data_IF_861690510658
#
_entry.id   IF_861690510658
#
_cell.length_a   1.000
_cell.length_b   1.000
_cell.length_c   1.000
_cell.angle_alpha   90.00
_cell.angle_beta   90.00
_cell.angle_gamma   90.00
#
_symmetry.space_group_name_H-M   'P 1'
#
loop_
_entity.id
_entity.type
_entity.pdbx_description
1 polymer ?
#
# COMPACT_ATOMS: atom_id res chain seq x y z
N UNK A 1 -1.16 54.29 -14.46
CA UNK A 1 -2.29 52.88 -14.07
C UNK A 1 -2.95 53.20 -12.88
N UNK A 2 -4.17 53.25 -12.80
CA UNK A 2 -5.17 53.35 -11.20
C UNK A 2 -4.89 52.02 -10.60
N UNK A 3 -5.08 52.40 -9.43
CA UNK A 3 -5.27 51.63 -8.03
C UNK A 3 -6.29 51.09 -8.20
N UNK A 4 -7.43 50.97 -8.64
CA UNK A 4 -8.01 49.93 -9.29
C UNK A 4 -7.88 48.58 -10.16
N UNK A 5 -7.03 49.23 -11.04
CA UNK A 5 -6.25 48.64 -12.22
C UNK A 5 -5.36 46.93 -11.11
N UNK A 6 -4.41 47.77 -10.67
CA UNK A 6 -3.89 47.39 -9.92
C UNK A 6 -4.55 46.26 -8.90
N UNK A 7 -5.59 46.21 -8.33
CA UNK A 7 -6.23 45.30 -7.30
C UNK A 7 -6.97 44.66 -7.71
N UNK A 8 -7.06 44.43 -9.35
CA UNK A 8 -7.81 43.99 -10.03
C UNK A 8 -6.89 43.16 -10.30
N UNK A 9 -5.38 43.02 -11.24
CA UNK A 9 -4.33 42.35 -11.42
C UNK A 9 -3.68 41.58 -10.34
N UNK A 10 -3.93 41.93 -9.33
CA UNK A 10 -3.66 41.01 -7.79
C UNK A 10 -4.49 40.36 -7.51
N UNK A 11 -6.36 40.82 -8.12
CA UNK A 11 -7.04 39.49 -7.54
C UNK A 11 -7.52 38.29 -8.88
N UNK A 12 -6.62 38.70 -10.22
CA UNK A 12 -7.00 37.99 -10.71
C UNK A 12 -5.48 37.11 -10.52
N UNK A 13 -4.32 37.41 -10.65
CA UNK A 13 -3.18 36.57 -9.96
C UNK A 13 -3.54 35.96 -8.91
N UNK A 14 -4.37 36.45 -7.81
CA UNK A 14 -4.89 35.46 -6.51
C UNK A 14 -5.42 34.12 -6.84
N UNK A 15 -6.56 34.53 -7.33
CA UNK A 15 -7.23 33.32 -8.72
C UNK A 15 -6.79 32.55 -9.27
N UNK A 16 -6.01 32.33 -10.16
CA UNK A 16 -5.01 31.51 -11.03
C UNK A 16 -3.95 30.96 -9.73
N UNK A 17 -3.33 30.96 -8.74
CA UNK A 17 -2.88 30.98 -7.41
C UNK A 17 -3.59 29.85 -6.99
N UNK A 18 -5.12 30.60 -6.90
CA UNK A 18 -6.09 29.38 -6.02
C UNK A 18 -6.71 28.39 -6.59
N UNK A 19 -7.02 28.04 -7.83
CA UNK A 19 -7.36 27.49 -8.69
C UNK A 19 -5.81 26.59 -9.12
N UNK A 20 -4.45 27.00 -9.20
CA UNK A 20 -3.28 25.95 -9.15
C UNK A 20 -3.15 25.45 -8.15
N UNK A 21 -3.52 25.67 -7.27
CA UNK A 21 -3.28 25.06 -5.17
C UNK A 21 -4.49 24.10 -5.33
N UNK A 22 -5.95 24.58 -5.76
CA UNK A 22 -6.95 23.97 -5.55
C UNK A 22 -6.58 22.18 -6.61
N UNK A 23 -6.06 22.86 -7.93
CA UNK A 23 -5.85 21.40 -8.32
C UNK A 23 -4.46 20.47 -7.52
N UNK A 24 -3.94 20.84 -7.42
CA UNK A 24 -2.66 20.26 -6.64
C UNK A 24 -2.99 19.56 -5.02
N UNK A 25 -4.46 19.78 -4.38
CA UNK A 25 -4.69 19.66 -3.44
C UNK A 25 -5.54 18.39 -3.73
N UNK A 26 -6.34 18.90 -4.46
CA UNK A 26 -7.13 17.74 -5.20
C UNK A 26 -6.53 16.33 -5.57
N UNK A 27 -5.28 16.37 -6.65
CA UNK A 27 -4.51 15.35 -6.94
C UNK A 27 -4.11 14.97 -5.38
N UNK A 28 -2.83 15.47 -4.48
CA UNK A 28 -2.90 15.03 -3.24
C UNK A 28 -3.66 14.05 -2.41
N UNK A 29 -5.18 14.36 -2.47
CA UNK A 29 -5.90 14.08 -1.40
C UNK A 29 -6.29 12.76 -2.47
N UNK A 30 -6.39 12.64 -3.77
CA UNK A 30 -6.78 11.15 -4.51
C UNK A 30 -5.71 10.23 -4.28
N UNK A 31 -3.89 10.81 -4.42
CA UNK A 31 -3.34 9.93 -3.77
C UNK A 31 -3.04 9.03 -2.43
N UNK A 32 -3.68 10.42 -1.67
CA UNK A 32 -3.51 9.94 0.02
C UNK A 32 -5.07 8.85 -0.17
N UNK A 33 -5.86 8.93 -1.15
CA UNK A 33 -7.15 7.68 -0.54
C UNK A 33 -6.39 6.86 -1.68
N UNK A 34 -5.74 6.61 -2.25
CA UNK A 34 -5.62 5.63 -3.40
C UNK A 34 -4.53 4.46 -2.31
N UNK A 35 -3.61 5.13 -1.29
CA UNK A 35 -3.01 4.80 -0.86
C UNK A 35 -3.50 3.84 0.27
N UNK A 36 -4.28 4.62 0.92
CA UNK A 36 -4.98 4.40 1.82
C UNK A 36 -6.28 3.30 1.49
N UNK A 37 -6.86 2.90 0.51
CA UNK A 37 -7.32 1.75 -0.19
C UNK A 37 -6.86 0.97 0.11
N UNK A 38 -5.20 0.96 -0.81
CA UNK A 38 -4.17 -0.42 -0.91
C UNK A 38 -3.63 -0.85 0.60
N UNK A 39 -3.31 -0.02 1.14
CA UNK A 39 -3.48 -0.10 2.71
C UNK A 39 -4.54 -1.08 3.54
N UNK A 40 -5.54 -0.52 3.19
CA UNK A 40 -6.54 -1.60 3.82
C UNK A 40 -6.28 -2.98 2.77
N UNK A 41 -6.31 -2.76 1.93
CA UNK A 41 -6.05 -3.92 1.19
C UNK A 41 -5.17 -5.13 1.37
N UNK A 42 -3.66 -4.24 2.02
CA UNK A 42 -3.02 -5.01 2.54
C UNK A 42 -3.28 -5.65 3.18
N UNK A 43 -3.72 -4.94 4.72
CA UNK A 43 -4.20 -5.46 5.97
C UNK A 43 -5.02 -6.52 5.68
N UNK A 44 -6.25 -6.48 5.38
CA UNK A 44 -6.73 -7.79 4.35
C UNK A 44 -6.47 -9.14 4.13
N UNK A 45 -5.02 -8.93 3.03
CA UNK A 45 -4.34 -9.92 2.56
C UNK A 45 -3.67 -10.43 3.94
N UNK A 46 -2.72 -9.65 5.04
CA UNK A 46 -2.44 -10.22 5.98
C UNK A 46 -3.28 -10.50 7.17
N UNK A 47 -4.33 -10.34 7.25
CA UNK A 47 -5.21 -10.90 8.02
C UNK A 47 -5.79 -12.22 7.64
N UNK A 48 -6.00 -12.63 6.38
CA UNK A 48 -6.01 -13.79 6.07
C UNK A 48 -4.75 -14.83 5.82
N UNK A 49 -3.12 -14.56 5.80
CA UNK A 49 -2.43 -15.12 5.87
C UNK A 49 -2.38 -15.69 7.57
N UNK A 50 -2.19 -14.35 8.26
CA UNK A 50 -2.67 -15.27 9.81
C UNK A 50 -3.46 -16.36 10.05
N UNK A 51 -4.77 -16.00 9.43
CA UNK A 51 -5.51 -17.08 9.22
C UNK A 51 -5.45 -18.38 9.20
N UNK A 52 -4.44 -18.51 7.81
CA UNK A 52 -3.91 -19.88 7.53
C UNK A 52 -3.02 -19.93 8.29
N UNK A 53 -1.54 -19.49 9.22
CA UNK A 53 -0.56 -20.08 9.76
C UNK A 53 -1.70 -20.39 10.78
N UNK A 54 -2.73 -19.90 11.75
CA UNK A 54 -3.90 -20.31 12.32
C UNK A 54 -3.97 -21.70 12.52
N UNK A 55 -4.33 -21.66 11.10
CA UNK A 55 -5.17 -23.01 10.55
C UNK A 55 -3.83 -24.81 10.68
N UNK A 56 -2.75 -24.28 10.34
CA UNK A 56 -1.33 -24.85 10.31
C UNK A 56 -0.98 -25.39 11.54
N UNK A 57 -1.02 -23.82 12.29
CA UNK A 57 -0.87 -24.57 13.86
C UNK A 57 -1.44 -25.15 14.30
N UNK A 58 -2.80 -25.07 14.72
CA UNK A 58 -4.12 -25.68 14.99
C UNK A 58 -4.00 -27.42 14.53
N UNK A 59 -3.68 -27.52 13.00
CA UNK A 59 -3.33 -29.08 13.00
C UNK A 59 -2.19 -29.88 12.85
N UNK A 60 -1.20 -29.17 13.45
CA UNK A 60 0.22 -29.40 14.16
C UNK A 60 0.03 -29.75 15.88
N UNK A 61 -1.60 -28.96 16.41
CA UNK A 61 -1.09 -29.43 17.49
C UNK A 61 -2.53 -30.66 17.64
N UNK A 62 -3.34 -30.64 16.87
CA UNK A 62 -3.96 -32.14 16.46
C UNK A 62 -3.15 -33.53 16.24
N UNK A 63 -2.36 -33.53 15.42
CA UNK A 63 -1.41 -34.60 15.06
C UNK A 63 -0.69 -34.78 16.47
N UNK A 64 -0.56 -33.87 17.30
CA UNK A 64 0.23 -34.15 18.62
C UNK A 64 -0.57 -34.54 19.36
N UNK A 65 -1.40 -34.58 19.57
CA UNK A 65 -2.74 -34.98 20.79
C UNK A 65 -3.22 -36.12 20.22
N UNK A 66 -3.05 -36.62 18.78
CA UNK A 66 -3.44 -38.42 18.08
C UNK A 66 -1.87 -39.23 18.82
N UNK A 67 -0.76 -38.33 19.38
CA UNK A 67 -0.16 -39.39 18.87
C UNK A 67 0.73 -39.82 17.81
N UNK A 68 0.58 -38.88 16.73
CA UNK A 68 1.23 -38.81 15.01
C UNK A 68 1.91 -37.34 15.20
N UNK A 69 2.95 -37.51 16.52
CA UNK A 69 3.74 -36.32 15.72
C UNK A 69 4.99 -36.62 14.54
N UNK A 70 4.44 -35.16 13.88
CA UNK A 70 5.48 -35.41 12.75
C UNK A 70 6.69 -35.60 13.37
N UNK A 71 7.37 -36.49 12.65
CA UNK A 71 8.85 -37.02 12.77
C UNK A 71 9.46 -35.96 11.94
N UNK A 72 8.95 -35.43 11.18
CA UNK A 72 9.44 -34.03 10.18
C UNK A 72 8.49 -33.20 9.20
N UNK A 73 9.80 -32.65 8.87
CA UNK A 73 7.98 -31.95 7.78
C UNK A 73 7.43 -32.19 6.64
N UNK A 74 8.10 -33.13 6.43
CA UNK A 74 7.25 -34.06 5.06
C UNK A 74 6.24 -34.91 5.45
N UNK A 75 6.07 -35.13 6.89
CA UNK A 75 4.96 -35.56 7.53
C UNK A 75 3.91 -34.47 7.38
N UNK A 76 3.93 -32.96 7.87
CA UNK A 76 2.93 -32.25 7.79
C UNK A 76 2.59 -31.81 6.38
N UNK A 77 3.39 -31.42 5.43
CA UNK A 77 3.11 -31.47 3.74
C UNK A 77 2.49 -32.47 2.82
N UNK A 78 2.30 -33.76 3.83
CA UNK A 78 1.31 -35.23 3.47
C UNK A 78 -0.15 -34.56 3.55
N UNK A 79 -0.46 -33.82 4.65
CA UNK A 79 -1.93 -33.01 4.38
C UNK A 79 -2.25 -32.35 3.50
N UNK A 80 -3.07 -32.63 3.11
CA UNK A 80 -3.94 -31.83 1.68
C UNK A 80 -4.23 -30.41 2.69
N UNK A 81 -4.33 -30.30 3.45
CA UNK A 81 -5.04 -29.02 3.80
C UNK A 81 -4.04 -28.19 4.52
N UNK A 82 -2.59 -28.70 4.92
CA UNK A 82 -1.89 -27.63 5.10
C UNK A 82 -0.77 -27.79 4.25
N UNK A 83 -0.44 -28.44 2.69
CA UNK A 83 -0.27 -27.89 1.49
C UNK A 83 -1.07 -26.90 0.54
N UNK A 84 -2.53 -27.58 0.86
CA UNK A 84 -3.13 -26.06 0.60
C UNK A 84 -3.03 -24.98 0.92
N UNK A 85 -2.81 -24.57 2.52
CA UNK A 85 -2.66 -23.40 2.94
C UNK A 85 -1.60 -22.78 2.51
N UNK A 86 -0.30 -23.77 3.08
CA UNK A 86 1.09 -22.93 2.40
C UNK A 86 1.16 -22.51 0.76
N UNK A 87 0.47 -22.96 0.03
CA UNK A 87 0.49 -22.59 -1.30
C UNK A 87 -0.37 -21.49 -1.07
N UNK A 88 -1.24 -21.34 -0.27
CA UNK A 88 -2.18 -20.02 -0.19
C UNK A 88 -1.48 -19.10 0.32
N UNK A 89 -0.44 -19.23 1.39
CA UNK A 89 0.25 -18.09 1.50
C UNK A 89 1.07 -17.88 0.99
N UNK A 90 1.77 -18.34 0.34
CA UNK A 90 2.73 -18.27 -1.10
C UNK A 90 2.25 -17.27 -2.44
N UNK A 91 0.94 -17.26 -2.58
CA UNK A 91 0.29 -16.48 -3.11
C UNK A 91 0.01 -15.21 -2.63
N UNK A 92 -0.89 -15.29 -1.21
CA UNK A 92 -0.83 -13.85 -0.67
C UNK A 92 0.36 -13.27 -0.57
N UNK A 93 1.48 -13.89 -0.08
CA UNK A 93 2.47 -13.43 -0.15
C UNK A 93 2.71 -12.61 -0.96
N UNK A 94 2.97 -12.98 -2.68
CA UNK A 94 3.21 -12.29 -3.70
C UNK A 94 2.05 -11.15 -3.92
N UNK A 95 0.61 -11.33 -3.34
CA UNK A 95 -0.33 -10.61 -3.59
C UNK A 95 -0.01 -9.23 -2.59
N UNK A 96 0.59 -9.78 -1.45
CA UNK A 96 1.53 -8.50 -0.87
C UNK A 96 2.17 -7.95 -0.96
N UNK A 97 3.63 -8.30 -1.72
CA UNK A 97 4.24 -7.88 -2.34
C UNK A 97 4.06 -6.73 -3.50
N UNK A 98 2.76 -7.33 -4.28
CA UNK A 98 2.31 -5.81 -5.33
C UNK A 98 1.81 -4.81 -4.75
N UNK A 99 1.11 -5.47 -3.54
CA UNK A 99 0.25 -4.03 -2.86
C UNK A 99 1.29 -3.21 -2.36
N UNK A 100 2.41 -3.57 -2.03
CA UNK A 100 3.46 -2.88 -1.49
C UNK A 100 4.19 -1.90 -2.44
N UNK A 101 4.70 -2.85 -3.23
CA UNK A 101 4.90 -1.90 -4.89
C UNK A 101 4.34 -0.92 -5.17
N UNK A 102 3.15 -0.90 -5.46
CA UNK A 102 2.03 -0.08 -5.44
C UNK A 102 1.91 1.02 -4.58
N UNK A 103 1.86 0.54 -3.29
CA UNK A 103 1.83 1.98 -2.34
C UNK A 103 3.19 2.79 -2.27
N UNK A 104 4.60 2.13 -2.90
CA UNK A 104 5.85 2.75 -3.03
C UNK A 104 5.68 3.41 -4.19
N UNK A 105 4.90 3.22 -5.21
CA UNK A 105 4.67 4.05 -6.72
C UNK A 105 3.98 5.14 -6.28
N UNK A 106 3.42 5.35 -5.36
CA UNK A 106 2.12 6.44 -5.50
C UNK A 106 2.49 7.31 -4.08
N UNK A 107 3.65 6.69 -3.33
CA UNK A 107 4.29 7.43 -2.46
C UNK A 107 5.27 8.47 -3.13
N UNK A 108 5.16 9.85 -3.17
CA UNK A 108 5.87 10.67 -3.70
C UNK A 108 7.95 10.25 -2.96
N UNK A 109 8.65 10.12 -3.98
CA UNK A 109 10.09 10.15 -3.39
C UNK A 109 10.02 11.36 -2.62
N UNK A 110 10.84 11.28 -1.67
CA UNK A 110 11.11 12.65 -0.40
C UNK A 110 10.84 13.48 -0.90
N UNK A 111 10.85 14.33 -0.18
CA UNK A 111 10.48 16.13 -0.73
C UNK A 111 12.14 16.86 -1.14
N UNK A 112 13.20 16.13 -0.86
CA UNK A 112 14.30 16.35 -1.19
C UNK A 112 14.88 16.28 -2.95
N UNK A 113 13.70 15.01 -3.55
CA UNK A 113 13.51 14.70 -5.07
C UNK A 113 12.89 15.82 -6.03
N UNK A 114 11.65 16.46 -4.86
CA UNK A 114 10.94 17.07 -6.01
C UNK A 114 11.59 18.38 -6.22
N UNK A 115 13.05 19.11 -5.25
CA UNK A 115 13.48 20.49 -5.33
C UNK A 115 13.99 20.37 -6.29
N UNK A 116 14.72 19.51 -6.88
CA UNK A 116 15.61 19.39 -8.23
C UNK A 116 15.10 19.32 -9.30
N UNK A 117 13.82 19.01 -9.57
CA UNK A 117 13.35 19.14 -10.96
C UNK A 117 12.81 20.42 -10.67
N UNK A 118 12.11 21.12 -9.89
CA UNK A 118 11.97 22.87 -10.28
C UNK A 118 12.99 23.62 -10.62
N UNK A 119 14.51 23.04 -9.56
CA UNK A 119 15.50 23.76 -10.16
C UNK A 119 16.04 23.74 -11.87
N UNK A 120 15.83 22.39 -12.14
CA UNK A 120 15.75 21.98 -13.80
C UNK A 120 14.93 22.65 -14.92
N UNK A 121 13.83 22.70 -14.60
CA UNK A 121 12.97 23.42 -15.28
C UNK A 121 12.44 24.77 -15.59
N UNK A 122 13.23 25.65 -14.90
CA UNK A 122 13.67 27.54 -14.59
C UNK A 122 15.14 27.79 -15.31
N UNK A 123 15.38 27.55 -16.47
CA UNK A 123 16.55 27.77 -17.39
C UNK A 123 16.16 28.06 -19.06
#
# INVERSE_FOLDING_TARGET
MTIWEQTLLNLQKGYEKFVAFAALFNERVRAELDITRLRIRADDVQGRTDRLHMLIGRRIVEMKRKGDLPKGAEQIFKEEDVAAAIKEIADRERELQDVQAEIKALMPESPHAVRKKTEDTIV
#
